data_IF_666509153921
#
_entry.id   IF_666509153921
#
_cell.length_a   1.000
_cell.length_b   1.000
_cell.length_c   1.000
_cell.angle_alpha   90.00
_cell.angle_beta   90.00
_cell.angle_gamma   90.00
#
_symmetry.space_group_name_H-M   'P 1'
#
loop_
_entity.id
_entity.type
_entity.pdbx_description
1 polymer ?
#
# COMPACT_ATOMS: atom_id res chain seq x y z
N UNK A 1 12.73 16.48 0.28
CA UNK A 1 11.77 15.73 1.23
C UNK A 1 12.12 14.25 1.37
N UNK A 2 12.85 13.96 2.45
CA UNK A 2 12.71 12.10 1.80
C UNK A 2 10.71 12.10 2.54
N UNK A 3 10.93 10.55 1.37
CA UNK A 3 9.39 10.34 1.43
C UNK A 3 9.03 9.40 2.75
N UNK A 4 7.57 9.24 2.47
CA UNK A 4 7.33 8.41 3.91
C UNK A 4 6.34 7.20 3.90
N UNK A 5 6.98 5.85 4.28
CA UNK A 5 6.36 4.58 4.67
C UNK A 5 5.40 4.74 5.69
N UNK A 6 3.96 4.69 4.91
CA UNK A 6 2.84 4.17 5.87
C UNK A 6 2.70 2.73 6.13
N UNK A 7 2.19 2.28 7.27
CA UNK A 7 1.67 0.62 7.62
C UNK A 7 0.25 1.05 7.79
N UNK A 8 -0.36 0.71 6.75
CA UNK A 8 -1.78 0.77 7.23
C UNK A 8 -2.20 -1.08 7.23
N UNK A 9 -3.37 -1.13 8.13
CA UNK A 9 -3.76 -2.43 8.70
C UNK A 9 -4.86 -2.97 8.01
N UNK A 10 -5.10 -3.91 7.14
CA UNK A 10 -6.56 -3.69 6.62
C UNK A 10 -7.68 -5.06 7.37
N UNK A 11 -8.95 -4.88 7.01
CA UNK A 11 -9.55 -5.51 7.67
C UNK A 11 -9.50 -7.11 7.64
N UNK A 12 -9.96 -7.49 8.41
CA UNK A 12 -9.51 -9.38 8.61
C UNK A 12 -10.99 -10.24 7.83
N UNK A 13 -12.03 -9.14 7.69
CA UNK A 13 -13.37 -9.96 7.28
C UNK A 13 -14.56 -8.91 6.62
N UNK A 14 -14.54 -7.96 7.62
CA UNK A 14 -15.39 -7.17 7.29
C UNK A 14 -14.89 -5.77 6.74
N UNK A 15 -15.14 -4.90 5.37
CA UNK A 15 -14.65 -3.71 5.04
C UNK A 15 -14.28 -2.92 5.62
N UNK A 16 -15.75 -2.33 6.35
CA UNK A 16 -16.14 -1.61 7.24
C UNK A 16 -15.33 -1.41 8.44
N UNK A 17 -14.25 -2.18 8.85
CA UNK A 17 -14.00 -1.94 9.85
C UNK A 17 -12.70 -1.00 9.97
N UNK A 18 -12.15 -0.62 8.41
CA UNK A 18 -11.41 0.42 8.20
C UNK A 18 -11.03 1.50 8.68
N UNK A 19 -10.19 2.17 9.15
CA UNK A 19 -10.42 3.33 9.75
C UNK A 19 -9.95 4.46 8.78
N UNK A 20 -10.97 5.80 8.75
CA UNK A 20 -11.40 6.75 7.92
C UNK A 20 -9.33 6.91 7.45
N UNK A 21 -8.66 7.18 8.62
CA UNK A 21 -6.80 7.14 8.26
C UNK A 21 -6.59 6.56 7.10
N UNK A 22 -6.88 5.11 7.59
CA UNK A 22 -6.32 4.24 6.30
C UNK A 22 -6.89 4.59 4.85
N UNK A 23 -7.98 4.83 5.10
CA UNK A 23 -8.96 5.49 3.20
C UNK A 23 -8.12 6.31 2.73
N UNK A 24 -7.86 7.32 3.84
CA UNK A 24 -7.61 8.69 3.55
C UNK A 24 -6.01 8.24 3.13
N UNK A 25 -4.95 7.74 3.65
CA UNK A 25 -3.76 7.32 3.48
C UNK A 25 -3.82 6.52 1.87
N UNK A 26 -4.32 5.45 1.99
CA UNK A 26 -3.81 5.09 0.09
C UNK A 26 -4.65 5.71 -0.35
N UNK A 27 -5.75 6.68 -0.25
CA UNK A 27 -5.67 7.69 -1.68
C UNK A 27 -4.66 8.51 -1.86
N UNK A 28 -3.97 9.15 -0.77
CA UNK A 28 -2.93 9.98 -0.85
C UNK A 28 -1.69 9.92 -1.23
N UNK A 29 -1.30 8.74 -0.83
CA UNK A 29 -0.11 7.72 -1.30
C UNK A 29 0.38 7.65 -3.32
N UNK A 30 1.66 7.64 -3.70
CA UNK A 30 2.19 7.46 -5.13
C UNK A 30 1.78 5.87 -5.07
N UNK A 31 2.27 5.24 -4.16
CA UNK A 31 2.55 3.44 -4.14
C UNK A 31 1.61 2.64 -3.21
N UNK A 32 1.42 1.54 -3.54
CA UNK A 32 0.68 0.82 -2.49
C UNK A 32 1.56 -0.47 -2.91
N UNK A 33 2.17 -1.19 -1.22
CA UNK A 33 2.81 -2.42 -1.84
C UNK A 33 1.87 -3.35 -0.65
N UNK A 34 1.56 -4.60 -1.37
CA UNK A 34 0.49 -5.40 -0.64
C UNK A 34 1.23 -6.62 -1.07
N UNK A 35 0.70 -7.50 -0.19
CA UNK A 35 0.96 -9.21 -0.16
C UNK A 35 0.88 -9.62 -1.15
N UNK A 36 -0.58 -9.82 -1.13
CA UNK A 36 -1.79 -10.38 -1.94
C UNK A 36 -2.47 -9.00 -2.71
N UNK A 37 -2.10 -9.17 -4.05
CA UNK A 37 -2.96 -7.66 -4.83
C UNK A 37 -4.18 -7.89 -5.25
N UNK A 38 -4.44 -9.56 -5.05
CA UNK A 38 -6.08 -9.77 -5.44
C UNK A 38 -6.86 -9.32 -4.62
N UNK A 39 -6.65 -9.72 -3.52
CA UNK A 39 -7.22 -9.18 -2.06
C UNK A 39 -7.31 -7.89 -1.91
N UNK A 40 -6.20 -7.20 -2.02
CA UNK A 40 -6.15 -5.65 -1.82
C UNK A 40 -7.12 -5.05 -2.60
N UNK A 41 -6.77 -5.64 -3.89
CA UNK A 41 -7.42 -4.69 -5.34
C UNK A 41 -9.14 -4.92 -4.51
N UNK A 42 -9.64 -5.58 -4.22
CA UNK A 42 -10.92 -5.59 -3.65
C UNK A 42 -11.53 -4.58 -2.68
N UNK A 43 -10.74 -4.67 -1.72
CA UNK A 43 -11.05 -3.21 -0.50
C UNK A 43 -10.31 -2.06 -1.59
N UNK A 44 -9.59 -1.79 -2.16
CA UNK A 44 -9.34 -0.33 -3.38
C UNK A 44 -10.45 -0.20 -3.57
N UNK A 45 -11.20 -1.37 -4.47
CA UNK A 45 -12.20 -1.07 -5.31
C UNK A 45 -13.44 -0.65 -4.36
N UNK A 46 -13.92 -1.41 -3.17
CA UNK A 46 -15.07 -0.68 -2.61
C UNK A 46 -14.58 0.41 -2.05
N UNK A 47 -13.79 0.81 -1.81
CA UNK A 47 -13.16 2.63 -1.53
C UNK A 47 -13.35 3.78 -2.80
N UNK A 48 -13.04 3.00 -4.07
CA UNK A 48 -13.00 3.85 -4.93
C UNK A 48 -11.61 4.26 -5.07
N UNK A 49 -10.34 3.82 -4.78
CA UNK A 49 -9.21 3.86 -4.50
C UNK A 49 -8.64 3.21 -6.27
N UNK A 50 -7.99 4.26 -6.69
CA UNK A 50 -7.09 4.11 -8.11
C UNK A 50 -6.04 4.57 -8.00
N UNK A 51 -5.02 3.84 -7.31
CA UNK A 51 -3.69 3.71 -6.97
C UNK A 51 -2.49 2.33 -7.82
N UNK A 52 -1.32 3.14 -7.51
CA UNK A 52 -0.59 1.83 -8.33
C UNK A 52 -0.13 1.32 -7.67
N UNK A 53 -0.36 -0.32 -7.94
CA UNK A 53 -0.13 -1.32 -6.37
C UNK A 53 0.88 -2.21 -6.86
N UNK A 54 2.01 -2.72 -6.25
CA UNK A 54 3.35 -3.80 -6.35
C UNK A 54 3.04 -4.99 -5.48
N UNK A 55 3.10 -6.16 -5.78
CA UNK A 55 3.53 -7.62 -4.76
C UNK A 55 4.76 -7.16 -4.11
N UNK A 56 4.02 -7.25 -2.72
CA UNK A 56 5.64 -7.30 -1.64
C UNK A 56 5.31 -8.36 -0.76
N UNK A 57 5.75 -9.67 -0.89
CA UNK A 57 6.14 -10.33 -0.45
C UNK A 57 7.15 -11.65 0.31
N UNK A 58 7.39 -12.53 0.79
CA UNK A 58 8.72 -13.07 1.30
C UNK A 58 9.85 -13.47 0.01
N UNK A 59 8.85 -13.62 -1.32
CA UNK A 59 9.69 -13.97 -2.21
C UNK A 59 9.63 -12.87 -3.30
N UNK A 60 9.67 -11.97 -2.54
CA UNK A 60 10.03 -11.00 -4.01
C UNK A 60 10.51 -9.45 -2.78
N UNK A 61 10.72 -9.48 -1.57
CA UNK A 61 11.12 -8.93 -0.84
C UNK A 61 12.40 -8.06 -0.32
N UNK A 62 13.20 -8.74 -0.47
CA UNK A 62 14.80 -8.69 -0.49
C UNK A 62 14.94 -8.27 -2.00
N UNK A 63 14.55 -8.08 -3.07
CA UNK A 63 14.69 -8.20 -4.34
C UNK A 63 14.24 -6.16 -4.72
N UNK A 64 13.23 -6.33 -3.83
CA UNK A 64 12.94 -4.86 -4.28
C UNK A 64 13.06 -4.00 -3.30
N UNK A 65 13.55 -4.07 -1.91
CA UNK A 65 13.66 -3.48 -0.51
C UNK A 65 14.70 -1.65 -1.21
N UNK A 66 15.83 -2.69 -2.25
CA UNK A 66 16.51 -1.24 -2.29
C UNK A 66 16.03 -0.46 -3.45
N UNK A 67 15.39 -0.55 -4.30
CA UNK A 67 14.89 0.05 -5.08
C UNK A 67 13.81 0.96 -4.46
N UNK A 68 12.73 0.33 -3.50
CA UNK A 68 11.90 0.80 -2.18
C UNK A 68 12.78 2.09 -1.34
N UNK A 69 13.59 1.86 -0.82
CA UNK A 69 14.52 2.63 -0.19
C UNK A 69 15.09 4.07 -0.90
N UNK A 70 15.07 3.74 -2.20
CA UNK A 70 15.88 4.60 -3.46
C UNK A 70 14.59 5.51 -3.55
N UNK A 71 13.25 4.90 -4.10
CA UNK A 71 12.19 5.52 -3.77
C UNK A 71 12.01 6.67 -2.99
N UNK A 72 11.82 5.83 -1.79
CA UNK A 72 11.71 6.78 -0.55
C UNK A 72 12.69 7.97 -0.05
N UNK A 73 13.79 7.56 -0.79
CA UNK A 73 15.34 8.42 -0.57
C UNK A 73 14.74 10.12 -1.19
N UNK A 74 14.10 9.61 -2.29
CA UNK A 74 13.88 10.89 -3.66
C UNK A 74 12.59 11.31 -3.43
N UNK A 75 11.91 10.95 -2.04
CA UNK A 75 10.31 11.66 -1.45
C UNK A 75 9.29 11.74 -2.52
N UNK A 76 9.32 10.28 -2.80
CA UNK A 76 8.05 9.17 -3.69
C UNK A 76 7.61 8.94 -2.25
#
# INVERSE_FOLDING_TARGET
MSGKLYIVPTPIGNLEDITFRAVRILKEVDLILAEDTRTTSVLLHHYDISKKMYSHNLNNEHKTVDRLIGQLSVGE
#
